data_IF_667832978989
#
_entry.id   IF_667832978989
#
_cell.length_a   1.000
_cell.length_b   1.000
_cell.length_c   1.000
_cell.angle_alpha   90.00
_cell.angle_beta   90.00
_cell.angle_gamma   90.00
#
_symmetry.space_group_name_H-M   'P 1'
#
loop_
_entity.id
_entity.type
_entity.pdbx_description
1 polymer ?
#
# COMPACT_ATOMS: atom_id res chain seq x y z
N UNK A 1 -20.44 -9.52 -8.89
CA UNK A 1 -19.99 -9.84 -7.90
C UNK A 1 -19.05 -10.57 -7.67
N UNK A 2 -17.74 -10.15 -8.51
CA UNK A 2 -16.86 -11.12 -8.38
C UNK A 2 -15.41 -11.01 -8.64
N UNK A 3 -14.90 -10.01 -7.39
CA UNK A 3 -13.41 -10.23 -7.27
C UNK A 3 -12.83 -10.07 -5.18
N UNK A 4 -13.70 -11.64 -5.32
CA UNK A 4 -13.08 -12.45 -3.98
C UNK A 4 -11.94 -11.67 -4.27
N UNK A 5 -11.47 -11.19 -2.59
CA UNK A 5 -10.18 -11.05 -2.43
C UNK A 5 -9.05 -11.98 -2.33
N UNK A 6 -8.40 -12.00 -3.15
CA UNK A 6 -7.27 -13.11 -3.56
C UNK A 6 -6.78 -13.00 -2.37
N UNK A 7 -6.64 -13.12 -1.04
CA UNK A 7 -5.16 -13.31 -0.48
C UNK A 7 -3.77 -14.33 -1.04
N UNK A 8 -3.80 -13.65 -2.02
CA UNK A 8 -2.39 -14.23 -2.68
C UNK A 8 -1.50 -13.33 -2.71
N UNK A 9 -1.60 -11.93 -1.67
CA UNK A 9 -0.66 -10.87 -2.26
C UNK A 9 -1.30 -9.60 -3.19
N UNK A 10 -0.49 -8.32 -3.21
CA UNK A 10 -0.78 -7.60 -3.95
C UNK A 10 0.01 -7.85 -5.19
N UNK A 11 -0.25 -7.83 -6.60
CA UNK A 11 -0.05 -8.28 -7.67
C UNK A 11 1.13 -6.79 -8.27
N UNK A 12 1.90 -6.57 -7.51
CA UNK A 12 3.03 -5.33 -8.07
C UNK A 12 3.11 -4.85 -9.09
N UNK A 13 3.85 -6.22 -10.04
CA UNK A 13 3.92 -6.29 -11.84
C UNK A 13 2.42 -4.90 -12.19
N UNK A 14 1.32 -5.70 -12.21
CA UNK A 14 0.53 -4.90 -12.58
C UNK A 14 0.21 -3.51 -11.47
N UNK A 15 0.55 -3.35 -10.63
CA UNK A 15 0.81 -1.82 -10.37
C UNK A 15 1.62 -0.81 -10.98
N UNK A 16 2.72 -1.79 -11.47
CA UNK A 16 3.55 -0.86 -11.86
C UNK A 16 3.07 -0.60 -13.57
N UNK A 17 2.21 -1.31 -13.96
CA UNK A 17 1.89 -1.27 -15.51
C UNK A 17 0.86 -0.09 -15.13
N UNK A 18 0.32 0.13 -14.30
CA UNK A 18 -1.13 0.95 -14.06
C UNK A 18 -0.84 2.55 -13.78
N UNK A 19 0.58 2.39 -13.25
CA UNK A 19 1.26 3.48 -12.54
C UNK A 19 2.33 3.95 -13.69
N UNK A 20 2.53 3.11 -14.59
CA UNK A 20 3.21 3.44 -15.98
C UNK A 20 2.09 4.46 -16.94
N UNK A 21 1.11 3.68 -17.23
CA UNK A 21 -0.40 3.98 -17.88
C UNK A 21 -0.78 5.32 -17.87
N UNK A 22 -1.22 5.72 -16.26
CA UNK A 22 -1.60 6.79 -16.11
C UNK A 22 -0.80 7.79 -14.79
N UNK A 23 -1.16 9.54 -14.71
CA UNK A 23 -0.40 10.18 -13.91
C UNK A 23 -1.22 10.34 -12.43
N UNK A 24 -3.08 9.90 -12.87
CA UNK A 24 -3.39 10.13 -11.76
C UNK A 24 -2.92 9.09 -10.49
N UNK A 25 -3.78 9.29 -9.49
CA UNK A 25 -3.75 9.03 -7.75
C UNK A 25 -3.74 7.50 -8.22
N UNK A 26 -3.64 5.97 -7.78
CA UNK A 26 -3.88 5.09 -7.72
C UNK A 26 -3.76 4.53 -6.66
N UNK A 27 -4.78 3.47 -5.62
CA UNK A 27 -4.69 3.02 -4.28
C UNK A 27 -5.40 1.79 -5.12
N UNK A 28 -4.47 0.81 -4.15
CA UNK A 28 -4.60 -0.57 -3.84
C UNK A 28 -5.14 -1.03 -2.89
N UNK A 29 -6.38 -1.53 -3.10
CA UNK A 29 -7.61 -2.06 -2.21
C UNK A 29 -6.95 -3.23 -2.18
N UNK A 30 -7.10 -3.80 -0.80
CA UNK A 30 -6.97 -4.79 -0.45
C UNK A 30 -5.81 -6.03 -1.22
N UNK A 31 -5.82 -7.30 -0.27
CA UNK A 31 -4.99 -8.31 -0.61
C UNK A 31 -3.35 -8.06 -0.23
N UNK A 32 -3.13 -6.72 0.43
CA UNK A 32 -1.92 -6.33 0.97
C UNK A 32 -1.74 -7.08 2.58
N UNK A 33 -0.46 -8.29 2.52
CA UNK A 33 -0.05 -8.90 4.26
C UNK A 33 0.78 -8.23 4.54
N UNK A 34 1.99 -7.62 3.72
CA UNK A 34 3.17 -7.56 4.20
C UNK A 34 3.79 -6.40 4.23
N UNK A 35 4.30 -5.55 5.01
CA UNK A 35 5.21 -4.41 5.08
C UNK A 35 5.99 -3.77 3.76
N UNK A 36 6.91 -5.19 3.49
CA UNK A 36 7.42 -5.30 2.12
C UNK A 36 6.47 -4.60 1.07
N UNK A 37 5.36 -5.17 0.74
CA UNK A 37 4.46 -4.77 0.28
C UNK A 37 3.86 -3.19 -0.18
N UNK A 38 3.63 -3.07 1.12
CA UNK A 38 3.43 -1.60 1.58
C UNK A 38 4.79 -0.64 0.84
N UNK A 39 5.87 -1.04 1.35
CA UNK A 39 6.72 -0.21 0.98
C UNK A 39 6.87 -0.23 -0.56
N UNK A 40 7.09 -1.31 -1.31
CA UNK A 40 6.91 -1.33 -2.85
C UNK A 40 5.87 -0.69 -3.32
N UNK A 41 4.22 -0.41 -3.08
CA UNK A 41 3.21 -0.21 -3.01
C UNK A 41 3.53 1.43 -3.42
N UNK A 42 4.32 2.08 -2.02
CA UNK A 42 4.33 3.48 -1.55
C UNK A 42 5.80 4.30 -2.65
N UNK A 43 6.65 3.06 -3.04
CA UNK A 43 8.14 3.84 -3.64
C UNK A 43 7.40 3.46 -5.33
N UNK A 44 6.22 3.30 -5.54
CA UNK A 44 5.64 3.52 -6.97
C UNK A 44 5.08 4.78 -7.03
N UNK A 45 4.61 5.61 -5.67
CA UNK A 45 3.68 6.15 -5.51
C UNK A 45 1.99 6.01 -5.80
N UNK A 46 2.07 4.67 -5.36
CA UNK A 46 0.46 3.90 -5.23
C UNK A 46 0.80 4.13 -3.31
N UNK A 47 -0.81 4.42 -3.38
CA UNK A 47 -1.36 4.61 -1.84
C UNK A 47 -1.96 2.76 -1.47
N UNK A 48 -1.49 2.41 -0.50
CA UNK A 48 -2.37 0.86 0.23
C UNK A 48 -3.85 1.06 1.07
N UNK A 49 -4.14 0.62 0.71
CA UNK A 49 -5.79 1.06 2.01
C UNK A 49 -5.52 -0.78 2.31
N UNK A 50 -5.42 -0.65 3.80
CA UNK A 50 -5.10 -1.83 4.58
C UNK A 50 -6.17 -1.73 5.79
N UNK A 51 -6.97 -2.57 5.79
CA UNK A 51 -8.28 -3.35 6.56
C UNK A 51 -7.90 -4.49 7.23
N UNK A 52 -8.60 -5.61 6.39
CA UNK A 52 -8.03 -6.75 6.94
C UNK A 52 -7.10 -7.12 7.57
N UNK A 53 -5.86 -6.89 6.94
CA UNK A 53 -4.55 -6.96 7.34
C UNK A 53 -4.03 -6.70 8.84
N UNK A 54 -4.66 -5.22 9.38
CA UNK A 54 -4.57 -5.00 10.08
C UNK A 54 -5.54 -5.16 11.13
N UNK A 55 -6.63 -5.71 11.07
CA UNK A 55 -7.49 -6.26 12.20
C UNK A 55 -7.02 -7.93 12.28
N UNK A 56 -6.74 -8.49 11.46
CA UNK A 56 -6.20 -9.64 11.69
C UNK A 56 -4.40 -9.89 12.25
N UNK A 57 -4.06 -8.72 12.54
CA UNK A 57 -2.92 -8.59 13.36
C UNK A 57 -1.60 -9.23 12.33
N UNK A 58 -2.04 -9.44 11.13
CA UNK A 58 -0.64 -9.51 9.94
C UNK A 58 -0.11 -8.05 9.59
N UNK A 59 -0.47 -6.88 10.23
CA UNK A 59 0.23 -5.21 10.13
C UNK A 59 -0.32 -4.79 11.44
N UNK A 60 0.88 -4.31 12.24
CA UNK A 60 0.74 -3.63 13.00
C UNK A 60 0.57 -2.37 12.56
N UNK A 61 -0.16 -1.41 13.22
CA UNK A 61 -0.63 -0.06 13.13
C UNK A 61 1.23 0.66 13.39
N UNK A 62 1.61 0.52 13.91
CA UNK A 62 3.47 1.04 14.93
C UNK A 62 4.09 0.67 13.71
N UNK A 63 4.07 -0.43 12.83
CA UNK A 63 5.39 -0.83 11.84
C UNK A 63 5.02 -0.09 10.75
N UNK A 64 3.68 0.38 10.32
CA UNK A 64 3.02 1.19 9.41
C UNK A 64 3.54 2.88 9.50
N UNK A 65 3.62 3.14 10.84
CA UNK A 65 3.74 4.50 11.31
C UNK A 65 5.22 4.90 10.49
N UNK A 66 5.53 4.43 11.33
CA UNK A 66 7.24 3.87 11.43
C UNK A 66 7.50 4.15 9.49
N UNK A 67 6.79 3.73 8.98
CA UNK A 67 6.97 3.78 7.81
C UNK A 67 6.98 5.35 7.22
N UNK A 68 5.89 6.13 7.63
CA UNK A 68 5.89 7.33 6.76
C UNK A 68 6.21 8.16 8.00
N UNK A 69 7.30 8.43 8.70
CA UNK A 69 8.44 9.45 9.53
C UNK A 69 9.44 9.01 8.92
N UNK A 70 9.51 8.55 7.21
CA UNK A 70 10.28 8.62 6.54
C UNK A 70 10.91 9.83 6.30
N UNK A 71 9.58 10.97 5.34
CA UNK A 71 9.53 12.22 5.07
C UNK A 71 9.13 12.79 6.33
N UNK A 72 10.27 13.68 6.24
CA UNK A 72 9.91 14.89 7.34
C UNK A 72 8.67 15.73 7.68
N UNK A 73 7.89 16.36 8.12
CA UNK A 73 7.19 17.04 8.55
C UNK A 73 7.67 17.93 7.44
N UNK A 74 7.25 18.74 6.47
CA UNK A 74 6.98 20.03 6.40
C UNK A 74 6.68 20.95 6.99
N UNK A 75 7.57 21.70 8.15
CA UNK A 75 7.56 22.74 8.56
C UNK A 75 7.54 23.96 7.91
N UNK A 76 6.82 24.58 7.13
CA UNK A 76 6.79 25.79 6.80
C UNK A 76 6.26 26.71 7.77
N UNK A 77 7.14 27.80 8.16
CA UNK A 77 6.99 29.11 9.07
C UNK A 77 6.30 29.99 8.84
#
# INVERSE_FOLDING_TARGET
>A
VDKEGMMQGTDLAWFRRIRAATSLEVTAAGGITTLEEVRTLAAMGVHAALGMAIYTGRLRLDDLAALNTSSPPENTS
#
